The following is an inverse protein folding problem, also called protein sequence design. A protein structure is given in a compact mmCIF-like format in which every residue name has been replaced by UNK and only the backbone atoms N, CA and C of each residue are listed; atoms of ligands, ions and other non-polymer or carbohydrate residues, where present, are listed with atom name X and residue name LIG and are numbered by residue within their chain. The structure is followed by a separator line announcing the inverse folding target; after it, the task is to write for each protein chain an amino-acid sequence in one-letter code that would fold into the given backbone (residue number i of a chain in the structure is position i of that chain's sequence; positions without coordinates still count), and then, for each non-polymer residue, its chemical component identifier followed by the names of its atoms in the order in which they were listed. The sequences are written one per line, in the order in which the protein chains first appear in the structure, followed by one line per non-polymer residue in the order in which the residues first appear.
data_IF_602644832271
#
_entry.id   IF_602644832271
#
_cell.length_a   1.000
_cell.length_b   1.000
_cell.length_c   1.000
_cell.angle_alpha   90.00
_cell.angle_beta   90.00
_cell.angle_gamma   90.00
#
_symmetry.space_group_name_H-M   'P 1'
#
loop_
_entity.id
_entity.type
_entity.pdbx_description
1 polymer ?
#
# COMPACT_ATOMS: atom_id res chain seq x y z
N UNK A 1 -12.84 22.31 1.54
CA UNK A 1 -11.94 22.54 0.70
C UNK A 1 -10.70 23.63 1.01
N UNK A 2 -10.54 24.06 1.73
CA UNK A 2 -9.38 25.01 2.49
C UNK A 2 -8.30 24.13 2.94
N UNK A 3 -9.14 23.32 3.79
CA UNK A 3 -7.53 21.88 4.22
C UNK A 3 -7.55 20.62 3.31
N UNK A 4 -8.00 20.88 1.96
CA UNK A 4 -7.59 20.15 1.12
C UNK A 4 -6.08 20.63 0.26
N UNK A 5 -6.47 22.03 0.16
CA UNK A 5 -5.63 22.95 -0.46
C UNK A 5 -4.33 22.94 0.00
N UNK A 6 -4.56 22.93 1.67
CA UNK A 6 -3.28 23.12 2.38
C UNK A 6 -2.61 22.19 3.26
N UNK A 7 -3.35 20.73 3.00
CA UNK A 7 -3.16 19.72 3.68
C UNK A 7 -3.17 18.40 2.94
N UNK A 8 -4.27 18.32 2.94
CA UNK A 8 -4.84 16.87 2.84
C UNK A 8 -4.63 16.50 0.98
N UNK A 9 -4.61 17.09 0.57
CA UNK A 9 -4.10 16.96 -1.15
C UNK A 9 -2.40 16.31 -0.75
N UNK A 10 -1.83 16.61 -0.48
CA UNK A 10 -0.22 16.18 -0.52
C UNK A 10 0.12 15.13 0.01
N UNK A 11 -0.88 14.11 0.37
CA UNK A 11 -0.62 12.90 0.60
C UNK A 11 -1.18 12.08 -1.18
N UNK A 12 -1.10 13.10 -2.26
CA UNK A 12 -1.21 12.27 -3.14
C UNK A 12 -0.03 12.78 -4.25
N UNK A 13 0.65 14.21 -3.41
CA UNK A 13 2.10 14.57 -4.36
C UNK A 13 2.93 13.35 -4.41
N UNK A 14 3.51 13.38 -5.70
CA UNK A 14 4.73 12.74 -6.03
C UNK A 14 5.65 13.14 -6.63
N UNK A 15 5.38 13.80 -7.88
CA UNK A 15 6.30 15.00 -8.23
C UNK A 15 6.06 16.25 -8.48
N UNK A 16 7.18 17.18 -8.66
CA UNK A 16 6.61 18.65 -8.99
C UNK A 16 4.99 19.15 -9.78
N UNK A 17 5.12 18.11 -10.44
CA UNK A 17 3.73 18.43 -11.72
C UNK A 17 2.56 17.96 -11.05
N UNK A 18 2.18 17.14 -10.41
CA UNK A 18 1.34 17.03 -9.22
C UNK A 18 0.24 18.30 -8.89
N UNK A 19 1.67 19.58 -8.04
CA UNK A 19 1.00 20.42 -7.62
C UNK A 19 0.20 21.85 -8.05
N UNK A 20 0.01 21.61 -9.52
CA UNK A 20 -0.81 22.07 -10.44
C UNK A 20 -2.22 21.38 -10.18
N UNK A 21 -2.21 19.95 -10.71
CA UNK A 21 -3.03 18.96 -10.88
C UNK A 21 -3.72 19.09 -9.09
N UNK A 22 -3.35 18.98 -8.47
CA UNK A 22 -3.87 18.66 -6.75
C UNK A 22 -4.51 19.84 -6.35
N UNK A 23 -3.99 21.12 -6.57
CA UNK A 23 -4.46 22.50 -6.06
C UNK A 23 -5.44 23.12 -6.71
N UNK A 24 -5.07 23.11 -8.31
CA UNK A 24 -6.17 24.02 -9.20
C UNK A 24 -7.22 23.21 -10.49
N UNK A 25 -7.05 21.78 -10.93
CA UNK A 25 -7.24 21.06 -11.73
C UNK A 25 -8.14 20.67 -11.15
N UNK A 26 -8.17 19.55 -10.11
CA UNK A 26 -8.92 18.48 -9.79
C UNK A 26 -9.89 19.28 -8.79
N UNK A 27 -9.76 20.74 -8.07
CA UNK A 27 -10.78 21.10 -7.63
C UNK A 27 -11.79 21.47 -8.44
N UNK A 28 -10.96 22.18 -9.81
CA UNK A 28 -12.01 22.64 -11.10
C UNK A 28 -12.47 21.58 -11.48
N UNK A 29 -12.27 20.21 -11.92
CA UNK A 29 -12.84 18.94 -12.44
C UNK A 29 -14.09 18.97 -11.43
N UNK A 30 -14.25 19.00 -9.81
CA UNK A 30 -14.91 18.75 -8.88
C UNK A 30 -16.20 19.75 -9.30
N UNK A 31 -16.07 20.96 -9.46
CA UNK A 31 -17.39 21.92 -9.73
C UNK A 31 -18.04 21.24 -10.51
N UNK A 32 -17.72 20.35 -11.28
CA UNK A 32 -18.65 20.14 -12.75
C UNK A 32 -19.04 17.74 -12.41
N UNK A 33 -18.04 17.78 -11.97
CA UNK A 33 -18.14 16.28 -10.74
C UNK A 33 -18.47 16.19 -9.53
N UNK A 34 -19.74 15.91 -9.10
CA UNK A 34 -20.31 15.92 -7.43
C UNK A 34 -19.76 14.78 -6.74
N UNK A 35 -19.40 13.66 -7.68
CA UNK A 35 -18.88 12.61 -6.91
C UNK A 35 -17.27 12.81 -6.16
N UNK A 36 -16.69 13.69 -7.07
CA UNK A 36 -15.22 13.92 -7.23
C UNK A 36 -15.31 15.07 -6.38
N UNK A 37 -16.35 15.63 -6.15
CA UNK A 37 -16.50 17.32 -4.81
C UNK A 37 -16.54 16.83 -3.77
N UNK A 38 -17.65 15.51 -3.77
CA UNK A 38 -17.64 14.58 -2.26
C UNK A 38 -16.74 13.65 -1.59
N UNK A 39 -16.13 13.39 -3.05
CA UNK A 39 -14.75 12.87 -2.29
C UNK A 39 -13.42 13.51 -2.11
N UNK A 40 -13.14 15.10 -2.37
CA UNK A 40 -12.39 15.49 -2.03
C UNK A 40 -12.74 15.61 -0.43
N UNK A 41 -14.30 16.33 -0.08
CA UNK A 41 -14.70 16.98 1.31
C UNK A 41 -14.53 15.97 2.27
N UNK A 42 -14.67 14.53 2.06
CA UNK A 42 -14.81 13.40 2.14
C UNK A 42 -13.22 12.93 2.87
N UNK A 43 -12.15 13.28 2.01
CA UNK A 43 -10.90 12.74 2.92
C UNK A 43 -10.52 14.07 3.38
N UNK A 44 -10.83 15.50 3.17
CA UNK A 44 -10.37 16.52 3.65
C UNK A 44 -11.29 16.84 5.31
N UNK A 45 -12.61 16.08 5.72
CA UNK A 45 -12.93 15.96 6.43
C UNK A 45 -12.03 14.67 7.68
N UNK A 46 -11.92 13.78 7.40
CA UNK A 46 -11.31 12.83 7.70
C UNK A 46 -10.18 13.14 8.07
N UNK A 47 -9.08 13.96 7.21
CA UNK A 47 -7.92 14.49 7.79
C UNK A 47 -8.23 15.66 8.88
N UNK A 48 -9.12 16.20 9.36
CA UNK A 48 -9.71 16.82 10.57
C UNK A 48 -9.86 15.90 11.56
N UNK A 49 -10.53 15.02 10.92
CA UNK A 49 -11.07 13.69 12.30
C UNK A 49 -9.90 13.17 12.46
N UNK A 50 -8.79 12.79 11.79
CA UNK A 50 -7.50 12.12 12.04
C UNK A 50 -6.65 12.77 13.09
N UNK A 51 -6.74 14.34 12.86
CA UNK A 51 -5.85 15.41 13.47
C UNK A 51 -6.58 15.43 14.91
N UNK A 52 -7.51 14.49 15.33
CA UNK A 52 -8.31 14.79 16.40
C UNK A 52 -9.57 15.71 16.80
N UNK A 53 -9.91 16.54 15.19
CA UNK A 53 -11.57 16.94 15.46
C UNK A 53 -12.25 16.01 15.28
N UNK A 54 -12.72 15.23 16.31
CA UNK A 54 -13.83 13.95 15.66
C UNK A 54 -14.64 14.20 15.57
N UNK A 55 -15.21 15.46 15.63
CA UNK A 55 -16.76 16.11 14.87
C UNK A 55 -16.81 15.81 13.56
N UNK A 56 -15.79 15.81 13.10
CA UNK A 56 -15.80 15.59 11.28
C UNK A 56 -15.62 14.39 10.91
N UNK A 57 -15.41 13.29 11.54
CA UNK A 57 -15.82 11.91 11.47
C UNK A 57 -17.34 11.85 10.60
N UNK A 58 -18.21 12.11 11.49
CA UNK A 58 -19.49 11.59 10.55
C UNK A 58 -19.99 12.76 9.26
N UNK A 59 -19.30 13.80 9.26
CA UNK A 59 -19.38 14.89 7.60
C UNK A 59 -18.31 13.82 6.56
N UNK A 60 -17.63 13.64 7.14
CA UNK A 60 -16.80 12.25 6.42
C UNK A 60 -16.87 11.31 5.72
N UNK A 61 -17.57 10.92 6.65
CA UNK A 61 -18.30 9.63 6.01
C UNK A 61 -19.76 9.76 5.26
N UNK A 62 -20.39 11.22 5.70
CA UNK A 62 -21.56 11.08 4.94
C UNK A 62 -21.28 11.92 3.49
N UNK A 63 -20.05 12.55 3.36
CA UNK A 63 -19.80 12.65 1.75
C UNK A 63 -18.99 11.56 1.54
N UNK A 64 -18.59 10.74 1.97
CA UNK A 64 -17.88 9.58 1.24
C UNK A 64 -19.20 8.68 0.81
N UNK A 65 -20.21 8.43 1.17
CA UNK A 65 -21.47 7.36 1.29
C UNK A 65 -22.12 8.16 -0.61
N UNK A 66 -21.82 10.03 -0.25
CA UNK A 66 -22.62 10.22 -1.64
C UNK A 66 -21.97 10.56 -2.64
N UNK A 67 -20.47 10.59 -2.43
CA UNK A 67 -19.49 9.97 -3.45
C UNK A 67 -19.58 8.56 -4.22
N UNK A 68 -19.61 7.40 -3.22
CA UNK A 68 -19.49 6.56 -3.52
C UNK A 68 -20.96 5.73 -4.41
N UNK A 69 -22.23 6.46 -3.90
CA UNK A 69 -22.92 6.14 -4.40
C UNK A 69 -23.54 6.82 -5.83
N UNK A 70 -23.14 8.43 -5.95
CA UNK A 70 -22.77 8.97 -7.69
C UNK A 70 -21.77 8.23 -8.55
N UNK A 71 -20.86 8.08 -8.07
CA UNK A 71 -19.74 6.94 -8.40
C UNK A 71 -20.01 5.42 -9.12
N UNK A 72 -20.53 4.85 -8.40
CA UNK A 72 -21.31 3.61 -8.95
C UNK A 72 -22.24 3.40 -9.94
N UNK A 73 -22.97 4.81 -10.49
CA UNK A 73 -23.68 4.91 -11.59
C UNK A 73 -22.62 5.76 -12.74
N UNK A 74 -21.65 6.38 -12.59
CA UNK A 74 -20.93 6.91 -13.65
C UNK A 74 -20.06 5.67 -14.11
N UNK A 75 -19.71 4.42 -13.25
CA UNK A 75 -19.19 3.33 -13.71
C UNK A 75 -20.15 2.27 -14.01
N UNK A 76 -20.89 2.39 -14.36
CA UNK A 76 -22.26 1.69 -15.31
C UNK A 76 -22.11 2.48 -16.44
N UNK A 77 -21.75 3.56 -17.00
CA UNK A 77 -21.09 4.32 -18.40
C UNK A 77 -20.46 5.02 -18.40
N UNK A 78 -19.48 4.16 -18.03
CA UNK A 78 -17.94 4.28 -18.84
C UNK A 78 -17.51 4.71 -20.69
N UNK A 79 -17.36 6.14 -20.13
CA UNK A 79 -17.10 6.68 -21.89
C UNK A 79 -15.81 7.79 -21.67
N UNK A 80 -15.32 8.24 -22.98
CA UNK A 80 -14.55 9.11 -22.79
C UNK A 80 -14.68 10.52 -21.75
N UNK A 81 -15.96 10.75 -21.64
CA UNK A 81 -16.10 12.31 -20.46
C UNK A 81 -15.89 12.06 -19.30
N UNK A 82 -16.15 10.67 -18.57
CA UNK A 82 -16.22 10.38 -17.40
C UNK A 82 -14.68 9.61 -16.90
N UNK A 83 -14.03 9.20 -17.48
CA UNK A 83 -12.85 8.12 -17.17
C UNK A 83 -11.76 8.96 -16.95
N UNK A 84 -11.44 10.27 -17.09
CA UNK A 84 -10.62 10.91 -16.44
C UNK A 84 -11.11 11.26 -15.52
N UNK A 85 -12.17 11.68 -14.14
CA UNK A 85 -12.37 12.21 -13.37
C UNK A 85 -12.88 10.97 -12.46
N UNK A 86 -13.21 9.48 -13.09
CA UNK A 86 -13.50 8.11 -12.41
C UNK A 86 -11.95 7.53 -11.77
N UNK A 87 -10.39 7.84 -12.02
CA UNK A 87 -9.27 7.60 -11.74
C UNK A 87 -9.04 8.67 -10.21
N UNK A 88 -9.18 9.76 -10.46
CA UNK A 88 -8.92 10.25 -9.08
C UNK A 88 -9.78 9.94 -8.21
N UNK A 89 -11.68 10.21 -7.96
CA UNK A 89 -12.20 9.40 -7.54
C UNK A 89 -12.19 8.20 -6.81
N UNK A 90 -11.66 7.38 -7.69
CA UNK A 90 -10.73 5.73 -6.98
C UNK A 90 -10.12 5.57 -6.25
N UNK A 91 -8.94 6.94 -6.27
CA UNK A 91 -7.73 7.09 -5.65
C UNK A 91 -8.66 7.97 -4.38
N UNK A 92 -9.27 8.54 -4.32
CA UNK A 92 -9.58 8.99 -3.07
C UNK A 92 -10.56 8.38 -1.88
N UNK A 93 -11.05 7.83 -2.66
CA UNK A 93 -12.04 6.63 -2.31
C UNK A 93 -11.34 5.69 -1.61
N UNK A 94 -10.31 5.16 -1.94
CA UNK A 94 -9.66 4.07 -1.68
C UNK A 94 -8.44 4.74 -0.40
N UNK A 95 -8.32 5.87 -0.24
CA UNK A 95 -7.04 6.47 1.01
C UNK A 95 -8.06 7.08 2.02
N UNK A 96 -9.73 7.37 1.70
CA UNK A 96 -10.60 7.27 2.68
C UNK A 96 -10.47 6.01 3.45
N UNK A 97 -11.03 5.22 2.77
CA UNK A 97 -10.97 3.85 3.42
C UNK A 97 -9.89 3.29 4.13
N UNK A 98 -9.04 3.18 3.47
CA UNK A 98 -7.59 3.32 4.70
C UNK A 98 -7.47 3.92 5.48
N UNK A 99 -8.07 5.05 5.87
CA UNK A 99 -7.63 5.82 6.81
C UNK A 99 -9.04 5.58 8.19
N UNK A 100 -10.15 5.66 7.65
CA UNK A 100 -11.41 5.25 7.72
C UNK A 100 -12.13 4.34 8.37
N UNK A 101 -11.86 2.96 7.67
CA UNK A 101 -12.10 1.87 7.81
C UNK A 101 -11.94 1.25 9.23
N UNK A 102 -12.93 0.50 9.99
CA UNK A 102 -13.56 0.41 11.41
C UNK A 102 -13.28 -1.41 10.85
N UNK A 103 -11.90 -1.77 9.89
CA UNK A 103 -11.93 -3.04 10.29
C UNK A 103 -10.73 -3.10 11.73
N UNK A 104 -10.28 -4.28 12.18
CA UNK A 104 -9.93 -4.52 13.61
C UNK A 104 -8.33 -4.81 13.07
N UNK A 105 -7.71 -4.94 12.05
CA UNK A 105 -6.11 -5.04 11.82
C UNK A 105 -6.42 -3.99 10.25
N UNK A 106 -4.68 -3.76 10.15
CA UNK A 106 -4.31 -2.74 9.26
C UNK A 106 -4.23 -3.38 8.08
N UNK A 107 -3.76 -5.33 8.23
CA UNK A 107 -3.89 -5.42 6.77
C UNK A 107 -5.07 -5.64 5.95
N UNK A 108 -6.38 -6.49 6.78
CA UNK A 108 -7.43 -5.87 5.94
C UNK A 108 -8.27 -4.89 5.94
N UNK A 109 -7.39 -3.57 5.93
CA UNK A 109 -7.93 -2.32 5.46
C UNK A 109 -7.09 -2.27 4.44
N UNK A 110 -5.66 -2.42 4.29
CA UNK A 110 -4.88 -2.21 3.03
C UNK A 110 -5.28 -3.30 1.94
N UNK A 111 -5.43 -4.00 1.85
CA UNK A 111 -5.82 -5.59 0.94
C UNK A 111 -6.84 -4.37 -0.11
N UNK A 112 -8.23 -4.13 0.06
CA UNK A 112 -8.89 -3.05 -0.51
C UNK A 112 -8.49 -2.17 -0.72
N UNK A 113 -7.87 -1.40 -0.28
CA UNK A 113 -7.09 -0.20 -0.63
C UNK A 113 -6.12 -0.55 -1.79
N UNK A 114 -5.28 -1.69 -1.86
CA UNK A 114 -4.56 -1.61 -2.79
C UNK A 114 -5.44 -2.13 -4.30
N UNK A 115 -6.55 -3.58 -4.24
CA UNK A 115 -7.16 -3.56 -5.00
C UNK A 115 -7.80 -2.39 -5.73
N UNK A 116 -8.55 -1.26 -5.13
CA UNK A 116 -8.74 -0.16 -6.01
C UNK A 116 -7.96 0.77 -6.17
N UNK A 117 -7.12 0.77 -6.01
CA UNK A 117 -5.98 1.15 -6.38
C UNK A 117 -5.03 0.98 -7.77
N UNK A 118 -5.12 -0.23 -7.93
CA UNK A 118 -4.81 -1.50 -8.77
C UNK A 118 -5.52 -1.12 -9.90
N UNK A 119 -7.10 -1.18 -9.79
CA UNK A 119 -8.15 -1.11 -10.68
C UNK A 119 -8.33 0.70 -11.11
N UNK A 120 -8.01 1.65 -10.22
CA UNK A 120 -8.33 2.83 -10.53
C UNK A 120 -6.73 3.40 -11.66
N UNK A 121 -5.65 2.36 -11.83
CA UNK A 121 -4.43 2.81 -12.33
C UNK A 121 -4.58 1.98 -13.59
N UNK A 122 -5.61 0.81 -13.80
CA UNK A 122 -6.45 0.26 -15.23
C UNK A 122 -6.89 0.76 -15.58
N UNK A 123 -8.19 2.17 -15.65
CA UNK A 123 -8.91 2.75 -15.81
C UNK A 123 -7.92 3.95 -16.54
N UNK A 124 -6.73 4.22 -15.95
CA UNK A 124 -5.89 5.29 -16.31
C UNK A 124 -5.03 5.29 -17.77
N UNK A 125 -5.32 3.64 -17.48
CA UNK A 125 -4.44 2.75 -18.79
C UNK A 125 -4.73 3.14 -20.01
N UNK A 126 -6.68 2.89 -19.86
CA UNK A 126 -7.12 2.86 -20.84
C UNK A 126 -8.04 4.52 -21.02
N UNK A 127 -7.97 5.59 -19.96
CA UNK A 127 -8.04 6.90 -20.28
C UNK A 127 -7.15 7.74 -21.50
N UNK A 128 -8.15 8.80 -22.66
CA UNK A 128 -7.28 9.03 -22.90
C UNK A 128 -6.39 10.17 -23.56
N UNK A 129 -6.57 11.06 -21.65
CA UNK A 129 -5.59 11.26 -21.16
C UNK A 129 -5.01 10.97 -20.46
N UNK A 130 -3.10 10.93 -19.65
CA UNK A 130 -2.60 10.33 -18.94
C UNK A 130 -2.24 11.74 -17.97
N UNK A 131 -2.87 11.90 -17.16
CA UNK A 131 -1.70 12.68 -16.10
C UNK A 131 -0.02 12.97 -16.40
N UNK A 132 0.52 13.78 -17.06
CA UNK A 132 1.77 14.23 -17.13
C UNK A 132 2.76 13.14 -16.04
N UNK A 133 2.36 13.44 -15.18
CA UNK A 133 3.07 13.04 -13.66
C UNK A 133 3.15 11.45 -13.90
N UNK A 134 2.87 10.61 -14.18
CA UNK A 134 3.03 9.34 -14.56
C UNK A 134 3.97 9.20 -15.37
N UNK A 135 4.22 9.78 -16.69
CA UNK A 135 5.51 9.92 -17.65
C UNK A 135 6.70 10.09 -16.78
N UNK A 136 6.78 11.07 -16.41
CA UNK A 136 7.69 11.86 -14.95
C UNK A 136 7.90 10.77 -14.53
N UNK A 137 7.08 9.83 -13.41
CA UNK A 137 7.96 8.81 -12.63
C UNK A 137 8.46 7.76 -13.60
N UNK A 138 7.86 7.00 -14.53
CA UNK A 138 8.73 6.01 -15.26
C UNK A 138 9.99 6.59 -16.15
N UNK A 139 9.84 7.58 -16.62
CA UNK A 139 11.38 8.47 -16.68
C UNK A 139 12.40 8.80 -15.89
N UNK A 140 11.92 8.19 -14.87
CA UNK A 140 12.99 8.96 -13.41
C UNK A 140 13.47 7.52 -12.78
N UNK A 141 13.17 6.31 -13.19
CA UNK A 141 13.74 5.27 -12.95
C UNK A 141 15.37 5.19 -13.16
N UNK A 142 16.15 4.93 -11.93
CA UNK A 142 17.38 5.12 -11.96
C UNK A 142 18.07 3.55 -11.03
N UNK A 143 18.33 3.06 -11.44
CA UNK A 143 18.63 1.67 -10.92
C UNK A 143 20.00 2.00 -10.27
N UNK A 144 21.06 3.39 -10.51
CA UNK A 144 21.94 3.58 -9.63
C UNK A 144 21.89 4.03 -8.17
N UNK A 145 20.48 4.51 -7.46
CA UNK A 145 20.26 4.78 -6.52
C UNK A 145 20.50 3.37 -5.17
N UNK A 146 20.07 2.44 -6.16
CA UNK A 146 20.15 1.18 -4.95
C UNK A 146 21.34 1.37 -4.38
N UNK A 147 22.46 2.11 -4.39
CA UNK A 147 23.85 2.34 -3.75
C UNK A 147 24.00 2.88 -3.09
N UNK A 148 22.17 4.06 -2.77
CA UNK A 148 22.19 4.52 -1.56
C UNK A 148 21.85 4.18 -0.39
N UNK A 149 21.27 3.02 -0.69
CA UNK A 149 21.17 2.08 0.51
C UNK A 149 22.08 1.88 1.31
N UNK A 150 22.15 2.14 2.53
CA UNK A 150 23.43 1.45 3.86
C UNK A 150 22.94 -0.11 3.99
N UNK A 151 24.36 -0.50 4.50
CA UNK A 151 24.41 -1.81 4.29
C UNK A 151 23.80 -3.03 4.90
N UNK A 152 23.00 -2.50 6.15
CA UNK A 152 22.23 -2.86 6.79
C UNK A 152 20.79 -3.35 6.03
N UNK A 153 20.30 -1.97 5.67
CA UNK A 153 19.20 -2.19 4.79
C UNK A 153 19.18 -3.33 3.43
N UNK A 154 20.65 -2.88 2.58
CA UNK A 154 20.81 -3.72 1.68
C UNK A 154 20.98 -5.66 2.12
N UNK A 155 21.60 -5.56 2.48
CA UNK A 155 21.29 -7.09 3.36
C UNK A 155 20.52 -7.86 3.91
N UNK A 156 19.35 -6.84 4.36
CA UNK A 156 17.49 -7.47 4.75
C UNK A 156 16.95 -7.15 3.42
N UNK A 157 17.23 -6.46 2.75
CA UNK A 157 16.64 -6.45 1.22
C UNK A 157 17.09 -7.70 0.45
N UNK A 158 18.14 -7.88 0.02
CA UNK A 158 18.96 -8.76 -0.42
C UNK A 158 17.95 -10.12 0.40
N UNK A 159 18.09 -10.40 1.64
CA UNK A 159 17.61 -11.57 2.32
C UNK A 159 16.12 -11.76 1.84
N UNK A 160 15.61 -11.44 1.31
CA UNK A 160 14.49 -11.22 0.65
C UNK A 160 14.13 -11.81 -0.64
N UNK A 161 15.43 -12.05 -1.91
CA UNK A 161 15.80 -12.55 -2.47
C UNK A 161 16.11 -14.25 -2.26
N UNK A 162 17.27 -14.07 -1.40
CA UNK A 162 17.11 -15.60 -0.62
C UNK A 162 15.89 -16.31 0.11
N UNK A 163 15.15 -16.02 0.91
CA UNK A 163 13.69 -16.83 1.79
C UNK A 163 13.48 -16.81 0.79
N UNK A 164 13.23 -16.45 -0.96
CA UNK A 164 11.76 -16.83 -1.91
C UNK A 164 12.34 -17.96 -1.93
N UNK A 165 13.85 -18.53 -2.30
CA UNK A 165 14.07 -19.95 -2.98
C UNK A 165 14.09 -20.39 -1.96
N UNK A 166 13.52 -20.42 -0.26
CA UNK A 166 13.34 -21.27 0.37
C UNK A 166 11.75 -21.66 0.72
N UNK A 167 10.79 -20.74 0.20
CA UNK A 167 9.41 -20.89 0.28
C UNK A 167 9.22 -21.32 -0.52
N UNK A 168 8.46 -22.63 -0.69
CA UNK A 168 7.84 -23.30 -1.52
C UNK A 168 6.53 -22.91 -1.58
N UNK A 169 6.16 -22.88 -2.70
CA UNK A 169 4.34 -22.10 -3.51
C UNK A 169 3.45 -23.68 -2.97
N UNK A 170 2.22 -23.14 -2.34
CA UNK A 170 1.05 -24.40 -2.94
C UNK A 170 0.87 -25.20 -4.21
N UNK A 171 0.80 -26.28 -4.00
CA UNK A 171 0.83 -26.98 -5.13
C UNK A 171 -0.13 -26.42 -6.09
N UNK A 172 -0.14 -26.34 -7.46
CA UNK A 172 -1.41 -26.73 -8.02
C UNK A 172 -1.23 -27.31 -9.01
N UNK A 173 -2.80 -28.07 -9.20
CA UNK A 173 -3.39 -29.17 -9.55
C UNK A 173 -2.76 -30.23 -10.92
N UNK A 174 -1.99 -29.33 -11.44
CA UNK A 174 -1.59 -30.03 -12.19
C UNK A 174 0.36 -29.92 -12.41
N UNK A 175 1.21 -29.75 -11.97
CA UNK A 175 2.44 -29.78 -11.87
C UNK A 175 2.68 -30.68 -10.34
N UNK A 176 3.59 -31.57 -11.00
CA UNK A 176 4.69 -32.37 -9.96
C UNK A 176 5.84 -32.20 -9.31
N UNK A 177 6.15 -30.99 -9.25
CA UNK A 177 7.60 -30.48 -8.94
C UNK A 177 7.59 -29.14 -7.47
N UNK A 178 8.00 -29.40 -6.77
CA UNK A 178 7.94 -28.24 -5.97
C UNK A 178 8.40 -26.83 -6.92
N UNK A 179 7.87 -25.92 -6.39
CA UNK A 179 7.93 -24.59 -6.88
C UNK A 179 8.12 -23.76 -5.86
N UNK A 180 9.50 -22.61 -5.62
CA UNK A 180 9.83 -21.98 -4.82
C UNK A 180 9.20 -20.51 -5.26
N UNK A 181 8.84 -19.58 -4.60
CA UNK A 181 8.46 -18.29 -4.60
C UNK A 181 9.25 -17.81 -5.36
N UNK A 182 10.36 -17.61 -5.51
CA UNK A 182 11.48 -17.12 -6.29
C UNK A 182 11.43 -17.68 -7.12
N UNK A 183 10.81 -18.43 -8.36
CA UNK A 183 11.06 -18.98 -9.26
C UNK A 183 9.37 -18.09 -10.26
N UNK A 184 8.49 -17.18 -8.96
CA UNK A 184 7.82 -16.88 -9.66
C UNK A 184 7.75 -15.49 -10.04
N UNK A 185 7.79 -14.87 -11.16
CA UNK A 185 7.88 -13.41 -11.97
C UNK A 185 7.14 -12.50 -10.67
N UNK A 186 5.99 -13.17 -10.18
CA UNK A 186 5.19 -12.68 -9.26
C UNK A 186 5.53 -11.87 -8.06
N UNK A 187 6.53 -12.60 -7.25
CA UNK A 187 7.51 -12.26 -6.44
C UNK A 187 8.87 -11.64 -6.75
N UNK A 188 9.42 -12.22 -7.73
CA UNK A 188 10.64 -11.44 -8.01
C UNK A 188 10.39 -10.10 -8.33
N UNK A 189 9.34 -9.50 -8.79
CA UNK A 189 8.98 -8.16 -9.30
C UNK A 189 8.56 -7.03 -8.14
N UNK A 190 7.20 -8.27 -7.38
CA UNK A 190 7.61 -7.46 -5.87
C UNK A 190 8.53 -6.66 -5.08
N UNK A 191 9.48 -8.05 -4.76
CA UNK A 191 10.75 -7.75 -4.30
C UNK A 191 11.25 -7.01 -4.29
N UNK A 192 11.78 -7.11 -6.70
CA UNK A 192 12.55 -5.34 -6.73
C UNK A 192 11.93 -4.39 -6.74
N UNK A 193 10.51 -4.10 -6.55
CA UNK A 193 9.74 -2.74 -6.25
C UNK A 193 10.25 -2.62 -5.32
N UNK A 194 9.72 -3.32 -3.71
CA UNK A 194 10.37 -3.20 -2.75
C UNK A 194 11.49 -2.49 -2.40
N UNK A 195 12.70 -3.35 -3.45
CA UNK A 195 14.03 -2.60 -2.93
C UNK A 195 14.25 -1.19 -3.54
N UNK A 196 13.50 -1.03 -4.55
CA UNK A 196 13.67 0.57 -5.52
C UNK A 196 13.05 1.55 -4.52
N UNK A 197 12.23 1.01 -3.73
CA UNK A 197 11.26 1.82 -2.92
C UNK A 197 11.42 2.16 -1.94
N UNK A 198 12.71 1.29 -1.21
CA UNK A 198 13.62 2.11 -0.05
C UNK A 198 14.65 2.99 -1.07
N UNK A 199 15.27 2.78 -1.74
CA UNK A 199 16.10 3.29 -2.65
C UNK A 199 15.46 5.07 -2.87
N UNK A 200 14.52 4.86 -2.98
CA UNK A 200 13.72 6.28 -3.66
C UNK A 200 12.93 7.11 -2.21
N UNK A 201 12.99 6.27 -1.41
CA UNK A 201 12.42 7.14 -0.05
C UNK A 201 13.72 7.35 0.41
N UNK A 202 14.92 6.98 0.70
CA UNK A 202 16.08 7.53 0.81
C UNK A 202 16.24 8.39 -0.27
N UNK A 203 16.36 8.70 -1.48
CA UNK A 203 16.77 9.41 -2.65
C UNK A 203 16.12 10.67 -2.32
N UNK A 204 14.61 10.85 -2.36
CA UNK A 204 13.30 11.31 -1.90
C UNK A 204 13.07 12.52 -3.16
N UNK A 205 13.25 11.81 -4.30
CA UNK A 205 12.71 12.44 -5.34
C UNK A 205 11.35 12.33 -5.67
N UNK A 206 11.22 11.08 -6.02
CA UNK A 206 9.79 10.80 -5.97
C UNK A 206 8.87 10.42 -4.81
N UNK A 207 7.75 11.20 -4.65
CA UNK A 207 7.64 11.10 -3.31
C UNK A 207 6.27 9.86 -2.88
N UNK A 208 6.09 9.34 -2.01
CA UNK A 208 4.96 8.27 -2.02
C UNK A 208 5.22 7.00 -2.95
N UNK A 209 6.82 6.73 -3.34
CA UNK A 209 6.83 5.93 -4.55
C UNK A 209 6.54 4.47 -4.16
N UNK A 210 6.55 3.76 -2.90
CA UNK A 210 6.25 2.44 -2.22
C UNK A 210 4.60 2.17 -2.93
N UNK A 211 3.70 3.10 -3.19
CA UNK A 211 2.11 3.17 -3.35
C UNK A 211 1.93 2.85 -5.24
N UNK A 212 3.11 3.17 -5.52
CA UNK A 212 2.85 2.29 -7.22
C UNK A 212 3.39 0.82 -7.03
N UNK A 213 3.36 0.05 -6.08
CA UNK A 213 3.20 -1.45 -5.84
C UNK A 213 2.02 -1.95 -6.53
N UNK A 214 0.70 -1.20 -6.57
CA UNK A 214 -1.04 -1.31 -6.78
C UNK A 214 -0.62 -1.14 -8.37
N UNK A 215 0.33 -0.37 -8.83
CA UNK A 215 0.49 -0.34 -10.51
C UNK A 215 1.12 -1.36 -10.84
N UNK A 216 2.70 -2.27 -10.36
CA UNK A 216 3.33 -2.46 -11.35
C UNK A 216 3.67 -4.03 -10.72
N UNK A 217 2.42 -4.51 -9.51
CA UNK A 217 2.49 -6.39 -9.34
C UNK A 217 1.20 -6.55 -10.11
N UNK A 218 1.26 -7.63 -10.26
CA UNK A 218 0.09 -8.79 -11.23
C UNK A 218 -0.61 -9.06 -9.61
N UNK A 219 -1.93 -8.30 -9.99
CA UNK A 219 -3.12 -8.84 -8.94
C UNK A 219 -3.41 -9.49 -8.48
N UNK A 220 -2.65 -10.97 -8.95
CA UNK A 220 -2.14 -12.35 -8.19
C UNK A 220 -1.44 -12.41 -6.92
N UNK A 221 -0.87 -10.71 -6.63
CA UNK A 221 0.14 -10.42 -6.06
C UNK A 221 -0.77 -10.27 -4.51
N UNK A 222 -1.80 -9.50 -4.61
CA UNK A 222 -2.74 -8.97 -3.87
C UNK A 222 -3.56 -10.55 -3.66
N UNK A 223 -4.15 -11.41 -4.33
CA UNK A 223 -4.80 -12.51 -3.95
C UNK A 223 -3.85 -13.43 -3.28
N UNK A 224 -2.66 -13.77 -3.67
CA UNK A 224 -1.45 -14.31 -2.71
C UNK A 224 -1.64 -13.70 -1.12
N UNK A 225 -1.61 -12.31 -1.12
CA UNK A 225 -1.38 -10.78 0.07
C UNK A 225 -2.95 -12.10 0.66
N UNK A 226 -4.19 -11.77 0.40
CA UNK A 226 -5.56 -12.20 0.95
C UNK A 226 -5.64 -13.61 1.55
N UNK A 227 -4.86 -14.45 0.62
CA UNK A 227 -4.53 -16.05 1.30
C UNK A 227 -3.62 -15.84 2.09
N UNK A 228 -2.93 -15.51 2.60
CA UNK A 228 -2.07 -15.29 3.99
C UNK A 228 -0.85 -16.35 3.40
N UNK A 229 -0.34 -16.28 2.42
CA UNK A 229 0.58 -16.87 1.47
C UNK A 229 2.24 -16.35 2.31
N UNK A 230 2.79 -16.85 2.83
CA UNK A 230 3.94 -16.64 3.60
C UNK A 230 4.74 -15.34 2.98
N UNK A 231 5.15 -15.49 1.47
CA UNK A 231 6.48 -14.82 0.78
C UNK A 231 5.36 -13.30 0.57
N UNK A 232 4.11 -14.02 -0.09
CA UNK A 232 3.25 -12.46 0.22
C UNK A 232 3.50 -11.79 1.12
N UNK A 233 3.17 -11.96 2.16
CA UNK A 233 3.34 -11.27 3.59
C UNK A 233 4.23 -10.78 4.03
N UNK A 234 5.45 -11.57 3.58
CA UNK A 234 6.90 -11.00 3.82
C UNK A 234 7.36 -9.93 3.31
N UNK A 235 7.02 -9.68 2.27
CA UNK A 235 7.06 -8.70 1.14
C UNK A 235 5.85 -7.49 1.84
N UNK A 236 4.63 -7.81 1.99
CA UNK A 236 4.06 -6.46 2.68
C UNK A 236 4.36 -5.75 3.94
N UNK A 237 4.73 -7.19 4.62
CA UNK A 237 5.96 -6.57 5.72
C UNK A 237 6.88 -5.44 5.92
N UNK A 238 8.00 -5.85 4.60
CA UNK A 238 8.61 -4.87 4.60
C UNK A 238 8.17 -3.63 3.59
N UNK A 239 7.05 -3.57 3.03
CA UNK A 239 6.26 -2.44 2.25
C UNK A 239 5.66 -1.50 3.98
N UNK A 240 5.38 -2.38 5.05
CA UNK A 240 4.90 -1.87 6.38
C UNK A 240 6.04 -0.98 7.02
N UNK A 241 7.39 -1.50 6.66
CA UNK A 241 8.59 -0.39 7.52
C UNK A 241 8.46 0.96 6.11
N UNK A 242 8.09 0.93 5.16
CA UNK A 242 8.31 2.45 4.27
C UNK A 242 7.04 2.86 4.74
N UNK A 243 6.36 1.93 5.24
CA UNK A 243 4.71 3.53 5.24
C UNK A 243 5.62 3.55 6.94
N UNK A 244 6.06 3.31 7.88
CA UNK A 244 6.51 3.43 9.11
C UNK A 244 7.82 4.99 8.93
N UNK A 245 8.68 4.45 7.88
CA UNK A 245 9.69 5.66 7.40
C UNK A 245 8.81 7.05 7.12
N UNK A 246 7.86 6.66 5.94
CA UNK A 246 7.23 7.84 5.36
C UNK A 246 6.25 8.84 6.84
N UNK A 247 6.50 8.41 7.47
CA UNK A 247 5.28 8.82 8.88
C UNK A 247 6.32 9.28 9.49
N UNK A 248 7.64 9.27 9.63
CA UNK A 248 8.92 9.29 10.62
C UNK A 248 9.33 10.70 10.06
N UNK A 249 8.99 11.09 8.85
CA UNK A 249 9.65 12.14 7.97
C UNK A 249 8.81 13.41 8.53
N UNK A 250 7.46 12.88 9.05
CA UNK A 250 6.78 14.36 9.99
C UNK A 250 6.08 15.15 8.99
N UNK A 251 6.26 14.93 7.69
CA UNK A 251 5.52 16.05 6.84
C UNK A 251 4.29 15.66 6.48
N UNK A 252 3.92 16.77 5.60
CA UNK A 252 2.17 16.84 5.55
C UNK A 252 1.87 15.61 4.84
N UNK A 253 2.78 14.77 3.68
CA UNK A 253 2.40 13.96 3.06
C UNK A 253 1.95 12.48 3.49
N UNK A 254 2.18 12.22 4.69
CA UNK A 254 2.34 11.12 5.39
C UNK A 254 1.47 11.35 6.55
N UNK A 255 0.08 12.53 6.48
CA UNK A 255 -0.57 13.08 7.65
C UNK A 255 -1.31 11.54 7.46
N UNK A 256 -1.69 10.45 6.94
CA UNK A 256 -2.66 9.56 6.69
C UNK A 256 -2.02 8.06 6.71
N UNK A 257 -0.93 8.37 7.68
CA UNK A 257 -0.56 6.31 7.82
C UNK A 257 -0.06 6.53 9.04
N UNK A 258 -0.26 7.63 10.39
CA UNK A 258 0.07 7.37 11.60
C UNK A 258 -0.46 5.89 12.30
N UNK A 259 0.73 5.16 12.67
CA UNK A 259 0.68 3.99 13.06
C UNK A 259 0.48 3.02 12.27
N UNK A 260 0.33 3.26 11.25
CA UNK A 260 -0.23 2.06 10.32
C UNK A 260 0.89 1.31 9.31
N UNK A 261 1.93 1.72 8.85
CA UNK A 261 3.43 1.09 9.28
C UNK A 261 3.68 0.10 9.97
N UNK A 262 3.95 0.45 11.21
CA UNK A 262 3.70 -0.39 12.42
C UNK A 262 3.31 -1.46 13.28
N UNK A 263 1.61 -0.88 12.51
CA UNK A 263 0.66 -2.12 13.23
C UNK A 263 0.54 -3.10 11.81
N UNK A 264 0.92 -3.01 10.72
CA UNK A 264 1.38 -3.77 9.31
C UNK A 264 2.10 -4.76 9.78
N UNK A 265 3.33 -4.29 10.43
CA UNK A 265 4.24 -5.47 10.56
C UNK A 265 3.94 -5.95 11.98
N UNK A 266 3.14 -5.43 12.75
CA UNK A 266 3.01 -6.21 14.20
C UNK A 266 2.28 -6.99 13.64
N UNK A 267 0.83 -7.05 13.23
CA UNK A 267 -0.33 -7.67 12.41
C UNK A 267 0.54 -9.01 11.53
N UNK A 268 1.60 -8.95 10.75
CA UNK A 268 2.21 -9.67 9.75
C UNK A 268 3.13 -10.55 10.72
N UNK A 269 4.18 -10.17 11.47
CA UNK A 269 5.32 -10.75 12.47
C UNK A 269 4.25 -11.85 12.52
N UNK A 270 3.08 -12.05 13.43
CA UNK A 270 1.96 -12.81 14.28
C UNK A 270 1.45 -14.00 13.47
N UNK A 271 1.47 -13.76 12.22
CA UNK A 271 0.60 -14.43 11.12
C UNK A 271 1.67 -15.23 10.81
N UNK A 272 3.06 -14.42 10.04
CA UNK A 272 4.13 -15.31 9.99
C UNK A 272 4.79 -16.34 11.47
N UNK A 273 4.85 -15.55 12.10
CA UNK A 273 5.79 -16.36 13.48
C UNK A 273 4.77 -18.10 13.78
N UNK A 274 3.60 -17.91 13.10
CA UNK A 274 2.41 -19.56 13.47
C UNK A 274 2.38 -19.79 12.01
N UNK A 275 2.91 -19.20 11.32
CA UNK A 275 3.16 -20.15 9.93
C UNK A 275 4.27 -21.29 9.93
N UNK A 276 4.70 -22.28 9.20
CA UNK A 276 5.35 -23.16 8.77
C UNK A 276 7.11 -22.76 8.64
N UNK A 277 6.87 -21.64 7.55
CA UNK A 277 8.20 -21.26 7.48
C UNK A 277 9.00 -20.04 8.77
N UNK A 278 7.94 -20.01 9.49
CA UNK A 278 8.59 -19.37 11.11
C UNK A 278 10.38 -19.86 11.60
N UNK A 279 10.14 -21.32 10.95
CA UNK A 279 11.25 -22.08 11.31
C UNK A 279 12.50 -21.94 10.49
N UNK A 280 12.28 -20.99 9.27
CA UNK A 280 13.25 -20.82 8.58
C UNK A 280 14.08 -19.65 9.29
N UNK A 281 15.72 -19.73 9.50
CA UNK A 281 16.58 -18.63 10.19
C UNK A 281 16.37 -17.56 9.10
N UNK A 282 16.57 -17.37 8.19
CA UNK A 282 16.25 -16.23 7.64
C UNK A 282 14.93 -15.40 7.56
N UNK A 283 14.24 -16.39 7.83
CA UNK A 283 12.35 -15.74 8.29
C UNK A 283 12.61 -15.12 9.29
N UNK A 284 12.69 -15.43 10.33
CA UNK A 284 13.10 -15.53 11.61
C UNK A 284 13.92 -13.87 11.56
N UNK A 285 14.64 -13.63 11.22
CA UNK A 285 15.52 -12.61 10.67
C UNK A 285 15.02 -11.54 10.52
N UNK A 286 14.38 -12.09 9.16
CA UNK A 286 13.51 -10.59 8.61
C UNK A 286 12.50 -10.30 9.09
N UNK A 287 11.79 -10.82 10.35
CA UNK A 287 10.94 -10.68 10.78
C UNK A 287 11.37 -9.89 11.93
N UNK A 288 12.87 -9.78 12.44
CA UNK A 288 12.97 -9.46 13.61
C UNK A 288 13.18 -7.87 12.88
N UNK A 289 14.31 -7.76 11.77
CA UNK A 289 14.68 -6.58 11.53
C UNK A 289 13.87 -5.60 11.25
N UNK A 290 12.69 -6.30 10.58
CA UNK A 290 11.58 -5.44 10.02
C UNK A 290 10.53 -4.99 11.22
N UNK A 291 10.61 -5.54 12.55
CA UNK A 291 10.01 -5.24 13.57
C UNK A 291 10.63 -4.14 14.46
N UNK A 292 12.25 -4.22 13.91
CA UNK A 292 13.24 -3.27 14.88
C UNK A 292 12.52 -1.76 14.11
N UNK A 293 13.12 -1.90 13.13
CA UNK A 293 12.45 -0.53 11.98
C UNK A 293 11.91 -0.04 12.44
N UNK A 294 10.29 -0.52 12.51
CA UNK A 294 9.29 0.26 13.28
C UNK A 294 9.20 0.26 14.83
N UNK A 295 10.41 0.22 15.48
CA UNK A 295 10.42 0.57 17.09
C UNK A 295 9.70 -0.32 17.50
N UNK A 296 9.92 -2.12 17.48
CA UNK A 296 9.17 -2.93 18.68
C UNK A 296 10.90 -3.55 19.08
N UNK A 297 10.62 -3.60 20.68
CA UNK A 297 11.52 -3.98 21.42
C UNK A 297 11.76 -4.88 21.77
N UNK A 298 10.95 -5.79 21.49
CA UNK A 298 11.27 -7.00 21.96
C UNK A 298 11.21 -8.19 20.78
N UNK A 299 11.83 -8.77 20.32
CA UNK A 299 11.74 -10.51 19.88
C UNK A 299 13.37 -10.91 20.09
N UNK A 300 13.48 -11.28 20.89
CA UNK A 300 14.74 -12.45 20.72
C UNK A 300 14.52 -13.91 19.88
N UNK A 301 15.09 -13.93 19.02
CA UNK A 301 15.20 -15.28 18.31
C UNK A 301 14.93 -16.59 19.07
N UNK A 302 15.43 -16.62 20.18
CA UNK A 302 15.51 -17.68 21.29
C UNK A 302 14.33 -17.44 22.06
N UNK A 303 13.46 -17.33 21.66
CA UNK A 303 12.23 -17.40 22.72
C UNK A 303 10.65 -18.24 22.07
N UNK A 304 10.91 -18.72 21.08
CA UNK A 304 9.75 -18.97 20.27
C UNK A 304 9.95 -20.97 20.61
N UNK A 305 9.04 -20.95 21.39
CA UNK A 305 8.98 -22.42 22.06
C UNK A 305 7.35 -22.68 22.42
N UNK A 306 6.16 -22.25 21.82
CA UNK A 306 4.83 -23.18 21.69
C UNK A 306 4.61 -22.88 20.32
N UNK A 307 4.62 -23.91 19.69
CA UNK A 307 3.89 -23.50 18.01
C UNK A 307 2.08 -24.35 18.73
N UNK A 308 1.34 -23.34 18.73
CA UNK A 308 -0.21 -23.86 18.57
C UNK A 308 -0.65 -24.17 17.12
N UNK A 309 -1.41 -25.03 17.20
CA UNK A 309 -1.78 -25.35 16.02
C UNK A 309 -2.11 -24.64 15.28
N UNK A 310 -1.73 -24.48 13.79
CA UNK A 310 -1.92 -23.19 12.27
C UNK A 310 -3.58 -23.51 11.94
N UNK A 311 -3.73 -24.85 11.89
CA UNK A 311 -5.33 -25.62 11.88
C UNK A 311 -6.47 -24.44 11.82
N UNK A 312 -6.39 -24.30 13.12
CA UNK A 312 -7.74 -23.26 13.49
C UNK A 312 -7.91 -21.89 12.80
N UNK A 313 -6.74 -21.32 12.46
CA UNK A 313 -6.83 -19.89 12.20
C UNK A 313 -7.43 -19.81 10.47
N UNK A 314 -7.64 -21.10 9.91
CA UNK A 314 -8.12 -21.04 8.57
C UNK A 314 -9.71 -21.10 9.07
N UNK A 315 -9.76 -22.47 9.86
CA UNK A 315 -11.65 -22.53 9.97
C UNK A 315 -12.36 -21.42 10.42
N UNK A 316 -11.87 -20.34 10.65
CA UNK A 316 -13.02 -19.01 11.43
C UNK A 316 -13.32 -18.21 10.95
N UNK A 317 -12.97 -18.17 9.00
CA UNK A 317 -13.43 -17.49 8.46
C UNK A 317 -14.69 -18.68 7.21
N UNK A 318 -14.76 -19.62 7.35
CA UNK A 318 -16.28 -20.23 6.85
C UNK A 318 -17.53 -20.05 7.75
#
# INVERSE_FOLDING_TARGET
MYRWLTRTAWCFYMVPKDKAYLEVLLPQAALSNSSLMNGILALAAADFAHSGQKAYLRPALEYHAKATAEMRVQVQTINRKNIDDLYPSALLMATFNFVTSSQPRTIDRLIPTLDMMASANKMLLAAASRPECQFEIMSNIDMTILSLLDPETTAALDKLSTISHQIELPATDHESSSRFAGDSPLYQVAIAHIKYSFAEEIRDVVKNYCWIIASVNDPKFFDAVRNLEPMALLIIMYFGVLLDMMEKKGNAMAWWLRGQGKEIVGDLSQILNRSPVARLPDVQEAIYWTRQKVGFLDFSPSSISSVETWENTIALRT
#
